data_IF_071551242150
#
_entry.id   IF_071551242150
#
_cell.length_a   1.000
_cell.length_b   1.000
_cell.length_c   1.000
_cell.angle_alpha   90.00
_cell.angle_beta   90.00
_cell.angle_gamma   90.00
#
_symmetry.space_group_name_H-M   'P 1'
#
loop_
_entity.id
_entity.type
_entity.pdbx_description
1 polymer ?
#
# COMPACT_ATOMS: atom_id res chain seq x y z
N UNK A 1 26.02 -2.90 11.94
CA UNK A 1 26.51 -1.29 11.21
C UNK A 1 25.28 -0.53 10.95
N UNK A 2 25.20 0.11 12.61
CA UNK A 2 24.11 1.06 12.95
C UNK A 2 24.72 2.25 12.40
N UNK A 3 24.24 3.04 11.66
CA UNK A 3 24.55 4.29 11.52
C UNK A 3 23.65 5.64 11.74
N UNK A 4 24.14 5.71 12.81
CA UNK A 4 23.56 7.03 13.61
C UNK A 4 24.35 8.42 12.98
N UNK A 5 23.49 8.36 11.89
CA UNK A 5 22.91 10.32 12.28
C UNK A 5 21.84 10.75 12.72
N UNK A 6 21.95 11.14 14.11
CA UNK A 6 20.24 11.10 14.58
C UNK A 6 19.51 12.52 13.79
N UNK A 7 19.34 12.40 12.65
CA UNK A 7 18.93 13.63 11.60
C UNK A 7 17.30 13.56 12.33
N UNK A 8 16.55 14.55 12.48
CA UNK A 8 15.56 14.18 13.09
C UNK A 8 14.40 13.70 12.08
N UNK A 9 13.90 12.78 11.98
CA UNK A 9 12.80 11.68 11.21
C UNK A 9 11.56 12.89 11.57
N UNK A 10 11.68 13.32 10.47
CA UNK A 10 10.13 14.61 10.27
C UNK A 10 9.17 14.13 9.34
N UNK A 11 9.61 12.92 8.40
CA UNK A 11 8.72 12.17 7.40
C UNK A 11 8.56 11.05 7.38
N UNK A 12 7.68 10.81 6.58
CA UNK A 12 7.91 9.28 6.26
C UNK A 12 8.69 9.18 4.97
N UNK A 13 9.51 9.88 4.64
CA UNK A 13 10.47 9.40 3.44
C UNK A 13 11.86 9.13 4.50
N UNK A 14 11.98 9.30 5.28
CA UNK A 14 13.11 9.36 5.58
C UNK A 14 13.36 8.41 6.61
N UNK A 15 12.45 7.35 6.51
CA UNK A 15 12.17 5.73 7.03
C UNK A 15 12.36 4.93 6.35
N UNK A 16 12.92 3.91 6.64
CA UNK A 16 12.71 2.54 5.25
C UNK A 16 11.72 2.06 5.22
N UNK A 17 11.49 1.94 4.03
CA UNK A 17 9.89 1.56 3.73
C UNK A 17 9.46 0.46 4.12
N UNK A 18 9.94 -0.76 4.42
CA UNK A 18 9.20 -2.22 4.37
C UNK A 18 9.15 -1.62 6.13
N UNK A 19 10.17 -1.13 7.16
CA UNK A 19 9.33 -1.04 8.58
C UNK A 19 8.53 0.15 8.62
N UNK A 20 8.08 1.33 8.48
CA UNK A 20 7.20 1.86 8.46
C UNK A 20 5.95 1.39 7.49
N UNK A 21 5.48 0.35 6.72
CA UNK A 21 4.64 0.20 6.25
C UNK A 21 4.01 -1.45 7.10
N UNK A 22 5.08 -2.02 7.74
CA UNK A 22 4.08 -3.50 8.81
C UNK A 22 3.86 -2.29 10.15
N UNK A 23 4.60 -1.14 10.67
CA UNK A 23 4.04 -0.36 11.66
C UNK A 23 2.78 0.52 11.61
N UNK A 24 2.63 0.87 10.40
CA UNK A 24 1.39 1.52 9.57
C UNK A 24 0.36 0.66 9.52
N UNK A 25 0.57 -0.82 9.12
CA UNK A 25 -0.57 -1.79 9.03
C UNK A 25 -1.04 -2.24 10.40
N UNK A 26 -0.34 -2.79 11.49
CA UNK A 26 -0.60 -2.36 12.82
C UNK A 26 -1.77 -1.56 13.05
N UNK A 27 -1.05 -0.11 12.72
CA UNK A 27 -1.95 0.75 13.33
C UNK A 27 -3.46 0.43 12.41
N UNK A 28 -3.56 0.83 11.55
CA UNK A 28 -4.64 0.63 10.80
C UNK A 28 -5.74 -0.74 10.94
N UNK A 29 -5.12 -1.87 11.86
CA UNK A 29 -5.58 -2.88 12.02
C UNK A 29 -6.10 -2.39 13.76
N UNK A 30 -5.24 -1.81 14.32
CA UNK A 30 -5.72 -0.95 15.65
C UNK A 30 -6.96 0.03 15.47
N UNK A 31 -6.96 0.60 14.25
CA UNK A 31 -8.27 1.49 14.34
C UNK A 31 -9.85 0.77 13.65
N UNK A 32 -9.87 -0.40 13.76
CA UNK A 32 -11.08 -1.23 13.15
C UNK A 32 -11.55 -0.72 12.13
N UNK A 33 -11.24 0.27 11.30
CA UNK A 33 -12.25 0.94 10.30
C UNK A 33 -12.27 0.24 9.05
N UNK A 34 -11.15 -0.37 8.52
CA UNK A 34 -11.71 -0.96 7.29
C UNK A 34 -11.92 -2.25 7.44
N UNK A 35 -13.00 -2.32 6.65
CA UNK A 35 -13.88 -3.79 5.89
C UNK A 35 -12.90 -3.98 5.40
N UNK A 36 -12.69 -5.58 5.72
CA UNK A 36 -12.20 -6.76 4.60
C UNK A 36 -13.08 -7.01 3.64
N UNK A 37 -12.70 -7.09 2.38
CA UNK A 37 -13.73 -7.88 0.97
C UNK A 37 -13.99 -9.19 1.63
N UNK A 38 -15.33 -9.64 1.45
CA UNK A 38 -15.68 -11.08 1.73
C UNK A 38 -14.97 -12.19 1.39
N UNK A 39 -14.25 -12.29 0.31
CA UNK A 39 -13.31 -13.33 -0.20
C UNK A 39 -11.97 -13.22 -0.13
N UNK A 40 -11.53 -12.34 1.01
CA UNK A 40 -9.92 -11.87 0.79
C UNK A 40 -9.14 -13.08 1.14
N UNK A 41 -10.00 -14.56 1.88
CA UNK A 41 -8.54 -15.37 2.04
C UNK A 41 -8.48 -15.97 0.68
N UNK A 42 -9.72 -15.96 -0.24
CA UNK A 42 -9.13 -16.71 -1.56
C UNK A 42 -8.84 -15.58 -2.43
N UNK A 43 -8.81 -14.27 -2.19
CA UNK A 43 -8.02 -13.61 -2.76
C UNK A 43 -6.51 -13.65 -3.62
N UNK A 44 -6.60 -13.32 -4.90
CA UNK A 44 -4.77 -13.29 -5.52
C UNK A 44 -4.31 -11.96 -5.25
N UNK A 45 -3.00 -11.67 -5.29
CA UNK A 45 -2.88 -10.11 -5.18
C UNK A 45 -2.64 -10.19 -6.47
N UNK A 46 -2.22 -10.99 -7.18
CA UNK A 46 -1.54 -10.32 -9.15
C UNK A 46 -2.02 -11.53 -9.61
N UNK A 47 -2.18 -11.35 -10.51
CA UNK A 47 -3.66 -12.08 -12.22
C UNK A 47 -2.96 -13.65 -12.23
N UNK A 48 -1.17 -13.45 -11.91
CA UNK A 48 -0.92 -14.64 -11.68
C UNK A 48 -0.23 -15.36 -10.88
N UNK A 49 -0.39 -14.78 -9.86
CA UNK A 49 -0.03 -15.57 -8.48
C UNK A 49 -0.92 -16.66 -8.75
N UNK A 50 -0.35 -17.59 -7.86
CA UNK A 50 -0.86 -19.10 -7.49
C UNK A 50 -1.46 -19.32 -6.45
N UNK A 51 -0.72 -18.47 -5.38
CA UNK A 51 -1.37 -18.74 -4.17
C UNK A 51 -1.60 -17.46 -3.49
N UNK A 52 -2.74 -17.51 -2.74
CA UNK A 52 -3.13 -16.43 -1.70
C UNK A 52 -1.65 -16.33 -0.92
N UNK A 53 -1.43 -14.48 -0.36
CA UNK A 53 -0.46 -14.63 0.29
C UNK A 53 -0.76 -15.52 1.90
N UNK A 54 0.29 -15.64 2.38
CA UNK A 54 0.50 -16.39 4.06
C UNK A 54 0.05 -15.63 4.67
N UNK A 55 0.44 -14.25 4.37
CA UNK A 55 0.37 -13.63 5.97
C UNK A 55 -1.15 -13.05 6.40
N UNK A 56 -1.16 -13.60 7.13
CA UNK A 56 -3.17 -12.95 7.39
C UNK A 56 -3.91 -11.75 7.39
N UNK A 57 -2.68 -10.42 8.17
CA UNK A 57 -2.36 -9.14 7.97
C UNK A 57 -1.63 -8.70 6.38
N UNK A 58 -2.29 -9.56 5.83
CA UNK A 58 -1.55 -9.10 3.80
C UNK A 58 -3.00 -7.52 3.07
N UNK A 59 -3.96 -7.93 3.40
CA UNK A 59 -4.08 -7.04 3.38
C UNK A 59 -4.16 -5.48 3.85
N UNK A 60 -3.85 -5.29 5.30
CA UNK A 60 -3.51 -4.05 5.80
C UNK A 60 -2.05 -3.78 5.41
N UNK A 61 -1.70 -4.89 5.17
CA UNK A 61 0.30 -4.21 4.38
C UNK A 61 -0.48 -3.60 3.21
N UNK A 62 -0.95 -4.14 2.44
CA UNK A 62 -1.10 -3.67 1.05
C UNK A 62 -2.06 -2.22 1.22
N UNK A 63 -3.15 -1.77 2.39
CA UNK A 63 -3.63 -0.58 2.47
C UNK A 63 -2.23 0.43 2.76
N UNK A 64 -1.57 -0.50 3.56
CA UNK A 64 -0.66 0.57 3.98
C UNK A 64 0.56 1.01 2.78
N UNK A 65 1.15 0.20 2.21
CA UNK A 65 1.90 0.05 0.85
C UNK A 65 1.52 1.16 -0.60
N UNK A 66 0.15 1.02 0.01
CA UNK A 66 -0.99 1.97 -1.44
C UNK A 66 -0.53 3.78 -0.56
N UNK A 67 -0.85 3.61 1.00
CA UNK A 67 -0.78 5.04 1.48
C UNK A 67 0.81 5.24 1.57
N UNK A 68 1.10 4.58 1.45
CA UNK A 68 2.55 5.26 1.53
C UNK A 68 3.44 5.31 0.31
N UNK A 69 2.58 4.76 -1.12
CA UNK A 69 3.26 5.42 -2.68
C UNK A 69 2.34 6.54 -3.15
N UNK A 70 1.41 6.66 -2.44
CA UNK A 70 0.47 8.09 -2.63
C UNK A 70 0.79 9.22 -1.83
N UNK A 71 1.55 9.14 -0.62
CA UNK A 71 2.70 10.00 -0.07
C UNK A 71 3.36 10.74 -1.07
N UNK A 72 4.27 9.48 -1.87
CA UNK A 72 5.27 9.86 -2.73
C UNK A 72 4.95 10.39 -3.83
N UNK A 73 3.82 9.83 -4.24
CA UNK A 73 3.31 10.98 -5.81
C UNK A 73 1.53 10.38 -5.61
N UNK A 74 0.86 10.95 -6.20
CA UNK A 74 -0.12 11.16 -6.52
C UNK A 74 -0.71 10.69 -7.76
N UNK A 75 -0.99 9.21 -7.75
CA UNK A 75 -1.28 8.32 -8.77
C UNK A 75 -3.14 7.52 -8.96
N UNK A 76 -2.92 7.22 -10.35
CA UNK A 76 -3.93 6.26 -10.41
C UNK A 76 -4.75 4.41 -10.93
N UNK A 77 -5.43 4.32 -10.45
CA UNK A 77 -5.09 2.99 -10.60
C UNK A 77 -4.48 1.94 -11.30
N UNK A 78 -3.97 2.53 -12.72
CA UNK A 78 -3.15 1.61 -13.42
C UNK A 78 -2.15 1.99 -12.85
N UNK A 79 -1.31 2.89 -13.10
CA UNK A 79 0.04 3.24 -12.17
C UNK A 79 0.46 2.30 -11.17
N UNK A 80 -0.67 2.73 -10.14
CA UNK A 80 -0.47 1.06 -8.82
C UNK A 80 -0.96 -0.12 -9.54
N UNK A 81 -1.37 -0.52 -10.45
CA UNK A 81 -1.42 -1.81 -10.88
C UNK A 81 0.38 -2.31 -11.44
N UNK A 82 0.48 -1.06 -12.16
CA UNK A 82 2.05 -1.51 -12.44
C UNK A 82 3.22 -1.53 -11.63
N UNK A 83 3.06 -0.66 -10.62
CA UNK A 83 3.83 -0.34 -9.56
C UNK A 83 4.00 -1.54 -8.67
N UNK A 84 2.47 -2.45 -8.39
CA UNK A 84 2.78 -3.66 -7.94
C UNK A 84 2.64 -4.95 -8.30
N UNK A 85 2.71 -4.65 -10.17
CA UNK A 85 3.31 -5.55 -10.99
C UNK A 85 4.49 -6.50 -10.51
N UNK A 86 4.62 -7.39 -11.35
CA UNK A 86 5.85 -8.18 -11.50
C UNK A 86 6.07 -9.13 -12.65
N UNK A 87 6.83 -9.55 -13.18
CA UNK A 87 7.39 -10.86 -13.81
C UNK A 87 6.20 -11.59 -14.17
N UNK A 88 5.54 -11.82 -15.17
CA UNK A 88 4.32 -13.61 -14.71
C UNK A 88 5.63 -14.29 -15.85
N UNK A 89 5.71 -15.40 -15.25
CA UNK A 89 6.50 -16.46 -16.10
C UNK A 89 5.44 -17.14 -16.71
N UNK A 90 5.45 -17.82 -17.89
CA UNK A 90 4.66 -18.40 -19.12
C UNK A 90 5.24 -19.83 -19.12
N UNK A 91 6.15 -20.28 -18.26
CA UNK A 91 6.56 -21.47 -18.30
C UNK A 91 8.15 -21.50 -19.34
N UNK A 92 7.66 -22.08 -20.49
CA UNK A 92 8.80 -21.91 -21.50
C UNK A 92 8.75 -21.15 -22.33
N UNK A 93 7.77 -20.27 -22.48
CA UNK A 93 7.93 -18.81 -23.22
C UNK A 93 8.43 -17.92 -22.45
N UNK A 94 8.95 -16.79 -22.97
CA UNK A 94 9.50 -15.42 -22.23
C UNK A 94 8.31 -15.15 -21.54
N UNK A 95 8.94 -14.72 -20.44
CA UNK A 95 8.25 -14.06 -19.56
C UNK A 95 8.31 -12.58 -19.65
N UNK A 96 7.25 -11.98 -18.98
CA UNK A 96 6.77 -10.71 -19.42
C UNK A 96 6.11 -9.70 -17.89
N UNK A 97 6.18 -8.91 -18.23
CA UNK A 97 5.33 -7.98 -17.17
C UNK A 97 3.86 -7.71 -17.05
N UNK A 98 3.40 -8.11 -15.86
CA UNK A 98 2.05 -8.35 -16.04
C UNK A 98 1.34 -7.33 -14.46
N UNK A 99 0.26 -6.68 -14.49
CA UNK A 99 0.00 -5.85 -13.83
C UNK A 99 -0.74 -6.93 -12.29
N UNK A 100 -0.68 -5.89 -11.59
CA UNK A 100 -1.66 -6.74 -10.29
C UNK A 100 -2.84 -6.66 -10.14
N UNK A 101 -3.49 -7.06 -9.18
CA UNK A 101 -4.66 -7.53 -9.42
C UNK A 101 -5.62 -6.13 -9.34
N UNK A 102 -6.43 -5.26 -10.20
CA UNK A 102 -7.25 -3.77 -9.86
C UNK A 102 -7.92 -4.14 -9.00
N UNK A 103 -9.03 -4.95 -8.94
CA UNK A 103 -9.88 -5.27 -7.83
C UNK A 103 -9.36 -4.85 -6.59
N UNK A 104 -8.10 -5.62 -5.98
CA UNK A 104 -7.80 -5.32 -5.05
C UNK A 104 -7.49 -4.29 -4.70
N UNK A 105 -6.70 -3.61 -5.35
CA UNK A 105 -6.07 -2.16 -5.36
C UNK A 105 -7.31 -0.87 -5.26
N UNK A 106 -8.58 -1.42 -6.00
CA UNK A 106 -9.66 -0.45 -5.87
C UNK A 106 -10.48 -0.12 -4.67
N UNK A 107 -10.02 -1.75 -3.81
CA UNK A 107 -11.19 -1.81 -2.18
C UNK A 107 -10.05 -1.52 -1.45
N UNK A 108 -9.12 -1.63 -1.45
CA UNK A 108 -7.92 -0.31 -0.96
C UNK A 108 -7.89 0.57 -0.64
N UNK A 109 -7.84 1.14 -1.69
CA UNK A 109 -8.25 3.19 -2.31
C UNK A 109 -9.98 3.35 -1.76
N UNK A 110 -10.98 2.76 -2.11
CA UNK A 110 -12.31 2.74 -1.31
C UNK A 110 -12.10 2.70 -0.11
N UNK A 111 -11.38 1.79 0.46
CA UNK A 111 -11.85 1.36 2.27
C UNK A 111 -10.93 2.85 2.62
N UNK A 112 -9.25 3.11 2.50
CA UNK A 112 -9.00 4.54 2.55
C UNK A 112 -9.44 5.96 2.63
N UNK A 113 -10.43 5.81 1.26
CA UNK A 113 -11.16 7.10 1.00
C UNK A 113 -12.45 6.97 2.34
N UNK A 114 -13.00 6.05 2.43
CA UNK A 114 -14.28 5.86 3.81
C UNK A 114 -13.49 6.53 5.03
N UNK A 115 -12.14 5.93 4.91
CA UNK A 115 -11.46 6.99 6.10
C UNK A 115 -11.10 7.84 5.97
N UNK A 116 -10.98 8.56 4.94
CA UNK A 116 -10.73 10.23 5.04
C UNK A 116 -9.30 10.45 4.66
N UNK A 117 -8.36 8.92 4.71
CA UNK A 117 -6.97 9.25 4.26
C UNK A 117 -6.61 9.83 3.05
N UNK A 118 -7.70 8.98 2.07
CA UNK A 118 -7.16 9.67 0.68
C UNK A 118 -8.34 10.27 -0.06
N UNK A 119 -7.98 11.47 -0.59
CA UNK A 119 -9.11 12.15 -1.93
C UNK A 119 -8.81 12.19 -2.93
N UNK A 120 -9.55 12.81 -3.97
CA UNK A 120 -9.66 12.63 -4.92
C UNK A 120 -8.62 13.89 -5.70
N UNK A 121 -7.61 13.68 -6.88
CA UNK A 121 -7.02 14.51 -7.26
C UNK A 121 -7.48 15.71 -7.86
N UNK A 122 -7.71 16.98 -8.29
CA UNK A 122 -8.57 17.59 -8.95
C UNK A 122 -7.57 17.41 -10.51
N UNK A 123 -6.67 16.72 -10.56
CA UNK A 123 -6.04 16.30 -11.71
C UNK A 123 -6.38 15.10 -12.79
N UNK A 124 -7.13 14.50 -11.56
CA UNK A 124 -7.40 13.03 -12.18
C UNK A 124 -6.62 12.33 -10.62
N UNK A 125 -6.44 11.03 -10.92
CA UNK A 125 -6.07 9.82 -9.75
C UNK A 125 -6.10 10.27 -8.37
N UNK A 126 -5.96 9.58 -7.19
CA UNK A 126 -6.05 9.63 -5.57
C UNK A 126 -4.39 10.57 -5.51
N UNK A 127 -4.86 10.90 -4.33
CA UNK A 127 -4.12 11.94 -2.94
C UNK A 127 -4.32 11.45 -1.86
N UNK A 128 -3.08 11.51 -1.24
CA UNK A 128 -3.25 11.81 0.25
C UNK A 128 -3.74 12.63 0.80
N UNK A 129 -4.81 12.61 1.80
CA UNK A 129 -5.67 14.02 2.42
C UNK A 129 -4.58 14.65 3.65
N UNK A 130 -4.20 15.56 4.09
CA UNK A 130 -3.41 16.19 4.92
C UNK A 130 -3.41 15.35 6.40
N UNK A 131 -4.37 15.27 6.47
CA UNK A 131 -4.93 13.98 7.54
C UNK A 131 -4.01 12.76 7.41
N UNK A 132 -4.14 12.08 6.25
CA UNK A 132 -3.25 11.38 6.03
C UNK A 132 -1.60 11.37 5.95
N UNK A 133 -1.55 11.90 5.44
CA UNK A 133 0.17 12.64 5.44
C UNK A 133 0.66 12.66 6.88
N UNK A 134 -0.31 13.50 7.78
CA UNK A 134 0.13 13.46 9.46
C UNK A 134 0.54 12.25 10.42
N UNK A 135 -0.93 11.40 9.64
CA UNK A 135 -0.98 9.97 10.07
C UNK A 135 0.68 9.18 9.70
N UNK A 136 0.71 9.33 8.56
CA UNK A 136 1.80 8.41 8.25
C UNK A 136 3.28 9.21 8.58
N UNK A 137 3.47 10.70 8.76
CA UNK A 137 4.75 11.17 9.35
C UNK A 137 4.64 10.93 11.14
N UNK A 138 3.45 10.43 11.97
CA UNK A 138 3.22 10.37 13.01
C UNK A 138 4.18 9.02 13.41
N UNK A 139 3.16 7.81 12.20
CA UNK A 139 3.83 6.90 12.44
C UNK A 139 5.53 6.69 12.40
N UNK A 140 5.57 7.25 11.43
CA UNK A 140 7.19 7.64 10.69
C UNK A 140 8.74 8.20 12.17
N UNK A 141 7.23 9.00 13.05
CA UNK A 141 8.15 9.17 14.30
C UNK A 141 8.22 8.46 15.08
N UNK A 142 7.60 7.41 14.81
CA UNK A 142 7.55 6.24 16.30
C UNK A 142 8.24 5.18 16.18
N UNK A 143 8.91 5.19 14.98
CA UNK A 143 10.10 3.99 14.53
C UNK A 143 11.76 4.96 14.65
#
# INVERSE_FOLDING_TARGET
>A
MERIDKSHILTAKDVEAMPLIKAYADFLKRSGKIELPKLHDLMRTKVYSEYTPYDEDWYYIRCAAIARHLYMRPCGINTLRDAFGTKHRNGVRHAYHDHANGNLIRHCIHNLEKMGLVEEAKNGGRKLTKNGQKELDLVAKKL
#
